data_IF_168910061472
#
_entry.id   IF_168910061472
#
_cell.length_a   1.000
_cell.length_b   1.000
_cell.length_c   1.000
_cell.angle_alpha   90.00
_cell.angle_beta   90.00
_cell.angle_gamma   90.00
#
_symmetry.space_group_name_H-M   'P 1'
#
loop_
_entity.id
_entity.type
_entity.pdbx_description
1 polymer ?
#
# COMPACT_ATOMS: atom_id res chain seq x y z
N UNK A 1 4.77 37.70 73.43
CA UNK A 1 5.02 36.93 72.28
C UNK A 1 3.98 36.03 72.08
N UNK A 2 3.17 35.83 71.27
CA UNK A 2 2.50 34.43 71.53
C UNK A 2 2.70 34.22 69.97
N UNK A 3 3.41 32.05 69.25
CA UNK A 3 3.32 32.15 68.35
C UNK A 3 2.09 31.21 67.60
N UNK A 4 1.72 31.59 67.08
CA UNK A 4 0.63 31.10 66.54
C UNK A 4 1.43 29.95 65.17
N UNK A 5 0.81 28.34 65.52
CA UNK A 5 1.10 27.49 64.62
C UNK A 5 -0.13 27.56 63.48
N UNK A 6 0.13 27.61 62.28
CA UNK A 6 -0.47 27.72 61.38
C UNK A 6 -0.74 26.09 60.90
N UNK A 7 -1.44 24.83 61.47
CA UNK A 7 -1.37 23.81 60.65
C UNK A 7 -2.14 24.00 59.34
N UNK A 8 -1.04 23.24 58.10
CA UNK A 8 -1.79 23.43 56.62
C UNK A 8 -2.65 21.94 56.07
N UNK A 9 -3.82 21.66 56.76
CA UNK A 9 -4.50 20.66 55.99
C UNK A 9 -4.34 20.62 54.60
N UNK A 10 -3.45 19.76 54.30
CA UNK A 10 -3.33 19.25 52.67
C UNK A 10 -4.23 17.80 52.63
N UNK A 11 -5.49 18.51 51.91
CA UNK A 11 -6.51 17.22 51.43
C UNK A 11 -5.76 16.72 50.37
N UNK A 12 -5.36 15.73 50.15
CA UNK A 12 -5.31 15.11 49.26
C UNK A 12 -5.82 14.22 48.63
N UNK A 13 -6.95 14.72 47.82
CA UNK A 13 -7.87 13.87 47.11
C UNK A 13 -7.52 12.90 46.27
N UNK A 14 -7.47 11.59 46.65
CA UNK A 14 -7.56 10.50 45.60
C UNK A 14 -8.52 10.05 45.27
N UNK A 15 -8.72 10.57 43.57
CA UNK A 15 -9.17 10.19 42.92
C UNK A 15 -9.28 8.86 42.50
N UNK A 16 -10.50 8.09 43.19
CA UNK A 16 -10.50 6.63 43.25
C UNK A 16 -10.49 6.57 41.82
N UNK A 17 -10.03 6.05 40.91
CA UNK A 17 -10.57 5.52 39.34
C UNK A 17 -11.31 4.09 39.77
N UNK A 18 -12.07 3.91 40.14
CA UNK A 18 -13.10 3.22 40.12
C UNK A 18 -12.91 1.54 39.50
N UNK A 19 -12.37 0.85 39.61
CA UNK A 19 -11.87 -0.65 39.00
C UNK A 19 -13.31 -0.75 38.12
N UNK A 20 -13.34 -1.27 37.28
CA UNK A 20 -14.31 -1.52 36.74
C UNK A 20 -14.49 -3.44 36.75
N UNK A 21 -15.56 -3.68 37.49
CA UNK A 21 -15.32 -4.85 37.77
C UNK A 21 -16.55 -6.20 36.97
N UNK A 22 -17.52 -5.07 36.81
CA UNK A 22 -18.61 -5.99 36.11
C UNK A 22 -18.07 -5.88 34.19
N UNK A 23 -18.16 -7.20 33.77
CA UNK A 23 -17.80 -7.31 32.53
C UNK A 23 -18.53 -6.98 31.20
N UNK A 24 -19.65 -6.68 31.50
CA UNK A 24 -20.63 -5.97 30.99
C UNK A 24 -20.32 -4.24 30.67
N UNK A 25 -19.22 -4.11 31.34
CA UNK A 25 -19.33 -2.28 30.90
C UNK A 25 -18.50 -1.98 30.23
N UNK A 26 -17.79 -2.74 29.00
CA UNK A 26 -17.38 -2.60 28.35
C UNK A 26 -17.56 -3.79 27.04
N UNK A 27 -18.78 -4.26 27.09
CA UNK A 27 -19.33 -5.19 26.05
C UNK A 27 -20.28 -3.87 24.94
N UNK A 28 -19.74 -4.23 23.57
CA UNK A 28 -20.54 -3.64 23.09
C UNK A 28 -21.44 -4.32 21.73
N UNK A 29 -22.40 -4.02 21.69
CA UNK A 29 -23.87 -4.40 20.60
C UNK A 29 -23.96 -3.86 19.43
N UNK A 30 -23.50 -2.42 19.35
CA UNK A 30 -23.65 -2.06 17.64
C UNK A 30 -22.10 -1.20 18.01
N UNK A 31 -21.80 -0.86 16.58
CA UNK A 31 -22.19 -1.28 15.51
C UNK A 31 -22.40 -2.40 15.22
N UNK A 32 -23.09 -3.58 14.62
CA UNK A 32 -22.95 -5.25 14.28
C UNK A 32 -22.16 -4.83 12.75
N UNK A 33 -20.83 -5.41 12.85
CA UNK A 33 -20.11 -5.89 11.39
C UNK A 33 -20.67 -6.30 10.20
N UNK A 34 -20.84 -5.91 9.15
CA UNK A 34 -21.53 -6.16 8.02
C UNK A 34 -20.76 -7.34 7.35
N UNK A 35 -21.97 -8.25 6.95
CA UNK A 35 -21.23 -9.36 6.47
C UNK A 35 -20.20 -9.12 4.80
N UNK A 36 -19.06 -9.63 4.84
CA UNK A 36 -18.30 -9.60 3.70
C UNK A 36 -18.23 -11.34 3.31
N UNK A 37 -18.56 -11.61 2.16
CA UNK A 37 -18.32 -13.39 1.79
C UNK A 37 -16.75 -12.85 1.28
N UNK A 38 -15.92 -13.98 2.14
CA UNK A 38 -14.63 -13.76 1.16
C UNK A 38 -14.33 -14.75 0.10
N UNK A 39 -13.68 -14.57 -0.67
CA UNK A 39 -13.05 -15.23 -1.80
C UNK A 39 -13.12 -16.73 -1.65
N UNK A 40 -13.56 -17.02 -2.49
CA UNK A 40 -13.56 -19.02 -2.67
C UNK A 40 -12.52 -19.46 -2.57
N UNK A 41 -11.01 -18.92 -2.81
CA UNK A 41 -9.31 -19.12 -2.73
C UNK A 41 -9.00 -17.95 -1.97
N UNK A 42 -7.77 -18.34 -1.75
CA UNK A 42 -5.93 -17.23 -0.90
C UNK A 42 -6.14 -16.59 -2.27
N UNK A 43 -6.45 -15.02 -2.52
CA UNK A 43 -5.84 -14.45 -3.65
C UNK A 43 -7.37 -13.98 -4.21
N UNK A 44 -8.29 -14.51 -4.04
CA UNK A 44 -9.37 -14.11 -4.82
C UNK A 44 -10.46 -13.25 -4.13
N UNK A 45 -10.65 -12.51 -4.92
CA UNK A 45 -11.58 -11.13 -4.56
C UNK A 45 -12.84 -11.19 -3.62
N UNK A 46 -12.52 -10.80 -2.41
CA UNK A 46 -13.97 -10.67 -1.43
C UNK A 46 -14.78 -9.82 -2.53
N UNK A 47 -16.31 -10.50 -1.88
CA UNK A 47 -17.90 -9.82 -2.54
C UNK A 47 -18.05 -8.21 -2.32
N UNK A 48 -17.15 -7.30 -1.43
CA UNK A 48 -16.89 -5.71 -1.63
C UNK A 48 -15.84 -5.47 -2.36
N UNK A 49 -15.12 -6.32 -3.15
CA UNK A 49 -13.86 -5.68 -3.81
C UNK A 49 -14.35 -5.09 -5.26
N UNK A 50 -13.84 -4.45 -5.87
CA UNK A 50 -14.02 -3.93 -7.06
C UNK A 50 -12.17 -4.65 -7.63
N UNK A 51 -12.57 -5.35 -8.62
CA UNK A 51 -12.10 -5.76 -9.44
C UNK A 51 -11.47 -5.03 -10.73
N UNK A 52 -9.96 -4.80 -10.72
CA UNK A 52 -9.44 -3.54 -11.38
C UNK A 52 -8.90 -4.47 -12.70
N UNK A 53 -8.34 -5.71 -12.20
CA UNK A 53 -8.03 -5.92 -13.68
C UNK A 53 -8.25 -8.01 -13.25
N UNK A 54 -9.00 -8.74 -13.43
CA UNK A 54 -9.85 -9.84 -13.59
C UNK A 54 -9.65 -11.07 -14.79
N UNK A 55 -10.26 -11.90 -15.24
CA UNK A 55 -10.26 -12.75 -15.80
C UNK A 55 -10.51 -12.14 -17.10
N UNK A 56 -9.78 -12.27 -17.93
CA UNK A 56 -9.30 -11.98 -19.72
C UNK A 56 -8.87 -10.26 -19.75
N UNK A 57 -8.01 -10.42 -18.88
CA UNK A 57 -7.18 -8.93 -19.00
C UNK A 57 -7.73 -7.94 -19.24
N UNK A 58 -8.98 -8.13 -18.58
CA UNK A 58 -10.05 -6.42 -19.15
C UNK A 58 -8.96 -5.58 -18.40
N UNK A 59 -9.10 -4.09 -19.20
CA UNK A 59 -8.28 -3.05 -18.90
C UNK A 59 -9.62 -2.05 -18.61
N UNK A 60 -11.06 -2.25 -18.66
CA UNK A 60 -11.53 -1.31 -18.47
C UNK A 60 -11.84 -0.26 -17.15
N UNK A 61 -10.97 -0.91 -16.26
CA UNK A 61 -11.01 -0.16 -14.66
C UNK A 61 -9.52 0.90 -15.23
N UNK A 62 -8.91 0.97 -16.24
CA UNK A 62 -7.70 1.13 -16.53
C UNK A 62 -7.52 2.23 -17.82
N UNK A 63 -6.79 3.21 -17.88
CA UNK A 63 -6.60 4.31 -18.79
C UNK A 63 -4.90 4.53 -18.88
N UNK A 64 -4.30 5.19 -20.18
CA UNK A 64 -2.63 5.50 -19.98
C UNK A 64 -2.64 6.96 -19.51
N UNK A 65 -2.17 6.85 -18.71
CA UNK A 65 -1.88 8.06 -17.40
C UNK A 65 -1.77 9.39 -17.84
N UNK A 66 -0.75 9.60 -19.32
CA UNK A 66 -1.12 11.08 -19.93
C UNK A 66 -1.61 11.37 -20.64
N UNK A 67 -2.18 10.37 -21.64
CA UNK A 67 -3.42 10.83 -22.70
C UNK A 67 -4.71 10.24 -21.97
N UNK A 68 -5.23 9.83 -21.29
CA UNK A 68 -6.43 9.40 -20.94
C UNK A 68 -6.74 8.53 -21.48
N UNK A 69 -6.20 7.81 -22.50
CA UNK A 69 -7.13 7.02 -23.56
C UNK A 69 -6.50 5.69 -23.57
N UNK A 70 -6.76 4.75 -23.94
CA UNK A 70 -6.69 3.29 -24.07
C UNK A 70 -5.26 2.97 -23.67
N UNK A 71 -5.38 1.78 -22.61
CA UNK A 71 -4.07 0.84 -22.39
C UNK A 71 -3.63 0.63 -23.71
N UNK A 72 -2.17 0.77 -23.49
CA UNK A 72 -1.46 -0.15 -25.20
C UNK A 72 -0.57 -1.27 -24.26
N UNK A 73 -0.63 -1.84 -22.74
CA UNK A 73 -0.03 -3.07 -22.27
C UNK A 73 -0.86 -4.47 -23.12
N UNK A 74 0.06 -5.08 -23.31
CA UNK A 74 -0.08 -6.15 -23.84
C UNK A 74 -1.05 -6.94 -23.38
N UNK A 75 -2.33 -7.26 -23.34
CA UNK A 75 -3.29 -8.83 -22.38
C UNK A 75 -2.87 -10.44 -23.34
N UNK A 76 -2.84 -10.96 -22.71
CA UNK A 76 -3.11 -12.35 -23.65
C UNK A 76 -3.43 -13.47 -22.51
N UNK A 77 -4.71 -13.82 -22.73
CA UNK A 77 -5.73 -14.38 -21.56
C UNK A 77 -6.11 -13.97 -20.33
N UNK A 78 -5.33 -13.76 -18.98
CA UNK A 78 -5.73 -13.30 -17.68
C UNK A 78 -4.54 -12.23 -17.20
N UNK A 79 -3.61 -11.85 -18.42
CA UNK A 79 -2.17 -11.47 -18.06
C UNK A 79 -2.69 -10.52 -19.10
N UNK A 80 -1.72 -9.01 -18.34
CA UNK A 80 -1.46 -7.52 -18.65
C UNK A 80 -0.23 -7.84 -18.67
N UNK A 81 0.87 -7.30 -19.61
CA UNK A 81 1.78 -6.91 -19.72
C UNK A 81 2.48 -5.68 -19.66
N UNK A 82 3.11 -5.12 -19.38
CA UNK A 82 3.90 -3.79 -19.54
C UNK A 82 4.67 -4.09 -21.19
N UNK A 83 4.21 -2.96 -21.73
CA UNK A 83 4.57 -2.82 -23.57
C UNK A 83 5.59 -1.61 -23.38
N UNK A 84 6.79 -2.40 -23.13
CA UNK A 84 8.20 -0.86 -23.08
C UNK A 84 8.51 0.58 -23.82
N UNK A 85 7.60 1.30 -22.86
CA UNK A 85 7.84 2.57 -23.95
C UNK A 85 6.46 3.23 -24.19
N UNK A 86 5.47 2.50 -23.70
CA UNK A 86 4.18 2.87 -23.70
C UNK A 86 3.42 3.47 -22.37
N UNK A 87 4.27 3.65 -21.65
CA UNK A 87 3.78 4.53 -20.69
C UNK A 87 3.32 3.85 -19.48
N UNK A 88 3.30 4.82 -18.55
CA UNK A 88 2.21 4.66 -17.05
C UNK A 88 0.58 3.88 -17.93
N UNK A 89 0.06 2.97 -16.57
CA UNK A 89 -0.99 2.71 -16.61
C UNK A 89 -1.96 3.68 -15.23
N UNK A 90 -3.05 3.89 -15.73
CA UNK A 90 -3.85 4.81 -13.93
C UNK A 90 -5.10 4.04 -13.82
N UNK A 91 -5.82 3.90 -13.02
CA UNK A 91 -7.08 3.36 -12.31
C UNK A 91 -7.77 4.74 -12.74
N UNK A 92 -9.07 4.16 -13.52
CA UNK A 92 -9.89 5.54 -13.56
C UNK A 92 -11.10 6.23 -12.57
N UNK A 93 -11.02 4.97 -11.43
CA UNK A 93 -11.37 5.31 -10.18
C UNK A 93 -10.37 6.08 -9.23
N UNK A 94 -10.46 6.75 -8.52
CA UNK A 94 -9.33 7.46 -7.08
C UNK A 94 -10.14 6.59 -5.91
N UNK A 95 -8.84 6.03 -4.95
CA UNK A 95 -8.90 5.66 -3.73
C UNK A 95 -8.25 6.89 -2.41
N UNK A 96 -8.84 6.40 -1.50
CA UNK A 96 -7.97 6.49 0.06
C UNK A 96 -7.44 5.44 0.47
N UNK A 97 -7.87 5.04 1.51
CA UNK A 97 -7.44 3.92 2.55
C UNK A 97 -8.15 3.06 1.80
N UNK A 98 -7.15 1.63 1.35
CA UNK A 98 -7.56 0.56 0.55
C UNK A 98 -6.49 -0.35 1.22
N UNK A 99 -7.82 -1.72 0.90
CA UNK A 99 -6.82 -3.24 1.09
C UNK A 99 -6.52 -3.13 -0.51
N UNK A 100 -5.58 -3.61 -0.97
CA UNK A 100 -5.16 -4.19 -2.07
C UNK A 100 -4.31 -5.34 -2.69
N UNK A 101 -4.93 -6.12 -3.20
CA UNK A 101 -4.37 -7.38 -4.10
C UNK A 101 -3.58 -7.14 -5.68
N UNK A 102 -2.42 -7.70 -5.66
CA UNK A 102 -1.85 -8.04 -7.09
C UNK A 102 -0.73 -8.91 -7.30
N UNK A 103 -0.90 -9.46 -7.64
CA UNK A 103 -0.14 -10.41 -8.63
C UNK A 103 0.83 -10.07 -9.51
N UNK A 104 2.07 -10.22 -9.24
CA UNK A 104 2.88 -9.82 -10.32
C UNK A 104 4.04 -10.66 -10.98
N UNK A 105 5.04 -10.75 -12.08
CA UNK A 105 5.69 -11.77 -12.67
C UNK A 105 6.72 -10.76 -13.36
N UNK A 106 7.79 -10.59 -13.02
CA UNK A 106 9.21 -10.26 -13.82
C UNK A 106 9.46 -11.47 -14.96
N UNK A 107 9.40 -10.81 -16.22
CA UNK A 107 10.25 -11.64 -17.34
C UNK A 107 11.49 -12.48 -17.04
N UNK A 108 11.94 -13.55 -17.47
CA UNK A 108 13.13 -14.10 -17.04
C UNK A 108 14.02 -13.73 -17.73
N UNK A 109 14.84 -13.17 -16.93
CA UNK A 109 15.60 -12.10 -17.69
C UNK A 109 16.68 -12.44 -16.77
N UNK A 110 17.92 -13.45 -16.58
CA UNK A 110 18.67 -13.84 -15.71
C UNK A 110 20.18 -12.22 -16.17
N UNK A 111 20.16 -12.30 -17.41
CA UNK A 111 21.61 -11.64 -17.56
C UNK A 111 21.61 -9.78 -17.08
N UNK A 112 20.25 -9.66 -16.56
CA UNK A 112 20.52 -8.07 -16.37
C UNK A 112 20.69 -8.22 -14.87
N UNK A 113 20.96 -6.87 -14.12
CA UNK A 113 21.34 -6.83 -13.11
C UNK A 113 20.44 -5.05 -12.50
N UNK A 114 20.60 -5.15 -11.01
CA UNK A 114 20.12 -4.06 -10.25
C UNK A 114 18.84 -3.61 -11.02
N UNK A 115 18.47 -2.09 -10.95
CA UNK A 115 17.41 -1.52 -11.14
C UNK A 115 16.95 -1.73 -12.55
N UNK A 116 17.69 -3.04 -13.90
CA UNK A 116 17.52 -2.76 -14.92
C UNK A 116 16.88 -4.40 -15.13
N UNK A 117 16.59 -4.91 -13.70
CA UNK A 117 15.83 -6.51 -13.79
C UNK A 117 14.72 -6.65 -13.76
N UNK A 118 13.54 -6.53 -14.09
CA UNK A 118 12.17 -6.48 -14.36
C UNK A 118 11.54 -5.40 -13.21
N UNK A 119 11.78 -4.27 -13.71
CA UNK A 119 11.72 -3.02 -12.88
C UNK A 119 10.13 -2.69 -13.33
N UNK A 120 9.31 -2.17 -12.12
CA UNK A 120 7.98 -1.51 -12.27
C UNK A 120 7.36 -1.34 -10.97
N UNK A 121 6.69 -0.42 -11.09
CA UNK A 121 6.20 0.22 -9.62
C UNK A 121 4.64 0.12 -9.13
N UNK A 122 4.09 -0.06 -7.92
CA UNK A 122 2.78 0.22 -7.67
C UNK A 122 2.68 1.50 -7.22
N UNK A 123 1.92 2.21 -7.62
CA UNK A 123 1.83 3.67 -6.62
C UNK A 123 0.68 3.90 -6.46
N UNK A 124 0.01 4.06 -4.83
CA UNK A 124 -0.56 4.44 -4.21
C UNK A 124 -1.17 5.87 -4.46
N UNK A 125 -2.28 6.24 -4.26
CA UNK A 125 -2.48 7.57 -5.05
C UNK A 125 -1.55 8.12 -5.92
N UNK A 126 -1.20 7.37 -6.32
CA UNK A 126 -0.29 8.10 -7.69
C UNK A 126 0.69 8.84 -7.46
N UNK A 127 1.11 8.38 -5.80
CA UNK A 127 2.45 9.19 -5.98
C UNK A 127 3.43 8.12 -4.62
N UNK A 128 2.70 7.16 -4.01
CA UNK A 128 3.35 6.35 -3.03
C UNK A 128 4.02 5.32 -3.55
N UNK A 129 5.12 4.78 -3.83
CA UNK A 129 5.49 3.92 -4.45
C UNK A 129 5.97 2.62 -3.87
N UNK A 130 5.64 1.50 -3.80
CA UNK A 130 5.90 -0.06 -3.96
C UNK A 130 6.57 -0.57 -4.44
N UNK A 131 7.92 -0.57 -4.43
CA UNK A 131 8.57 -1.71 -5.68
C UNK A 131 8.57 -2.68 -5.77
N UNK A 132 8.31 -3.00 -7.36
CA UNK A 132 8.48 -4.40 -7.99
C UNK A 132 9.61 -4.34 -9.06
N UNK A 133 10.80 -5.35 -8.25
CA UNK A 133 11.50 -5.62 -8.73
C UNK A 133 12.25 -6.93 -8.91
N UNK A 134 13.31 -7.55 -9.89
CA UNK A 134 13.54 -8.80 -9.93
C UNK A 134 14.76 -8.59 -9.01
N UNK A 135 14.77 -8.82 -7.39
CA UNK A 135 16.35 -8.39 -6.56
C UNK A 135 16.77 -9.72 -6.19
N UNK A 136 16.35 -10.60 -6.77
CA UNK A 136 16.78 -11.52 -5.80
C UNK A 136 17.87 -12.49 -7.01
N UNK A 137 18.99 -12.53 -6.44
CA UNK A 137 20.04 -12.85 -6.45
C UNK A 137 21.18 -11.82 -7.49
N UNK A 138 20.46 -10.28 -7.52
CA UNK A 138 20.81 -9.29 -7.95
C UNK A 138 21.03 -8.15 -7.18
N UNK A 139 22.31 -7.63 -7.31
CA UNK A 139 22.91 -6.65 -6.57
C UNK A 139 22.03 -5.22 -7.15
N UNK A 140 21.24 -4.66 -5.61
CA UNK A 140 20.86 -3.47 -5.96
C UNK A 140 20.84 -2.71 -4.34
N UNK A 141 20.35 -1.44 -4.30
CA UNK A 141 20.49 -0.48 -3.35
C UNK A 141 18.86 -1.34 -2.34
N UNK A 142 19.10 -1.46 -1.39
CA UNK A 142 18.31 -2.18 -0.39
C UNK A 142 17.12 -1.47 -0.24
N UNK A 143 16.76 -0.06 -0.11
CA UNK A 143 15.66 0.86 -0.10
C UNK A 143 15.06 0.82 -1.42
N UNK A 144 15.61 0.35 -2.83
CA UNK A 144 14.87 0.07 -4.03
C UNK A 144 14.76 -1.37 -4.38
N UNK A 145 14.48 -2.48 -3.18
CA UNK A 145 14.11 -3.96 -3.58
C UNK A 145 12.80 -4.22 -3.34
N UNK A 146 12.43 -5.15 -4.05
CA UNK A 146 10.81 -5.54 -4.13
C UNK A 146 10.55 -5.20 -3.06
N UNK A 147 8.98 -4.78 -2.94
CA UNK A 147 8.67 -4.42 -1.75
C UNK A 147 8.92 -3.45 -0.49
N UNK A 148 10.19 -2.61 -1.26
CA UNK A 148 10.32 -1.33 -0.44
C UNK A 148 9.52 -0.16 -0.61
N UNK A 149 8.94 0.79 0.33
CA UNK A 149 8.71 1.98 -0.15
C UNK A 149 9.85 2.70 -0.77
N UNK A 150 9.82 3.15 -2.10
CA UNK A 150 10.96 3.05 -3.01
C UNK A 150 11.81 4.28 -2.12
N UNK A 151 13.06 4.21 -1.94
CA UNK A 151 13.89 5.14 -1.68
C UNK A 151 13.84 5.74 -0.41
N UNK A 152 12.98 5.17 0.76
CA UNK A 152 12.11 5.53 1.68
C UNK A 152 13.11 3.99 3.10
N UNK A 153 12.19 3.48 2.60
CA UNK A 153 12.82 2.16 3.55
C UNK A 153 12.59 0.71 2.51
N UNK A 154 13.96 -0.04 3.28
CA UNK A 154 13.90 -1.20 2.39
C UNK A 154 12.64 -2.41 2.89
N UNK A 155 12.16 -3.14 2.51
CA UNK A 155 11.61 -4.54 2.83
C UNK A 155 12.41 -5.22 4.14
N UNK A 156 11.69 -5.61 5.17
CA UNK A 156 12.51 -6.63 6.53
C UNK A 156 12.83 -7.57 5.85
N UNK A 157 12.29 -8.06 4.75
CA UNK A 157 13.23 -9.38 4.64
C UNK A 157 13.15 -9.47 2.49
N UNK A 158 14.01 -10.54 2.13
CA UNK A 158 13.73 -10.71 0.86
C UNK A 158 12.48 -12.17 0.93
N UNK A 159 11.33 -11.78 0.82
CA UNK A 159 10.55 -12.74 0.48
C UNK A 159 9.75 -13.43 -0.97
N UNK A 160 10.68 -13.02 -1.92
CA UNK A 160 10.53 -13.29 -3.50
C UNK A 160 10.27 -14.90 -3.39
N UNK A 161 10.01 -15.56 -4.70
CA UNK A 161 9.96 -16.77 -5.52
C UNK A 161 10.84 -16.43 -6.12
N UNK A 162 11.56 -17.36 -7.03
CA UNK A 162 12.17 -17.39 -7.85
C UNK A 162 11.76 -16.64 -9.06
N UNK A 163 12.88 -16.04 -10.56
CA UNK A 163 12.81 -14.83 -10.93
C UNK A 163 11.52 -16.09 -12.40
N UNK A 164 10.38 -15.20 -12.96
CA UNK A 164 9.73 -15.87 -13.69
C UNK A 164 8.94 -16.23 -12.94
N UNK A 165 8.39 -16.46 -12.12
CA UNK A 165 7.63 -16.90 -10.84
C UNK A 165 6.01 -15.66 -10.13
N UNK A 166 4.82 -15.90 -10.51
CA UNK A 166 3.75 -15.53 -10.01
C UNK A 166 4.24 -14.69 -8.44
N UNK A 167 4.55 -13.96 -8.11
CA UNK A 167 4.69 -12.91 -6.90
C UNK A 167 3.06 -12.42 -6.26
N UNK A 168 2.76 -12.30 -4.93
CA UNK A 168 1.65 -11.56 -4.33
C UNK A 168 2.34 -10.87 -3.48
N UNK A 169 1.24 -9.18 -3.91
CA UNK A 169 1.73 -8.30 -2.69
C UNK A 169 0.31 -8.26 -2.30
N UNK A 170 -0.24 -8.21 -0.70
CA UNK A 170 -1.29 -7.90 -0.18
C UNK A 170 -1.00 -6.70 0.26
N UNK A 171 -1.36 -5.49 0.19
CA UNK A 171 -1.18 -3.92 0.53
C UNK A 171 -2.60 -3.50 1.52
N UNK A 172 -2.46 -2.91 2.83
CA UNK A 172 -3.39 -2.30 3.28
C UNK A 172 -2.38 -0.69 3.69
N UNK A 173 -3.49 -0.21 3.25
CA UNK A 173 -2.69 1.62 3.22
C UNK A 173 -4.01 2.17 3.75
N UNK A 174 -3.25 3.29 4.10
CA UNK A 174 -3.66 4.39 4.99
C UNK A 174 -3.53 5.68 4.35
N UNK A 175 -4.51 6.42 3.44
CA UNK A 175 -3.70 7.70 3.03
C UNK A 175 -3.59 8.59 4.32
N UNK A 176 -2.93 9.84 3.52
CA UNK A 176 -2.35 10.63 4.56
C UNK A 176 -3.65 12.04 4.47
N UNK A 177 -4.27 12.16 5.24
CA UNK A 177 -5.49 13.31 5.99
C UNK A 177 -4.73 14.81 5.90
N UNK A 178 -5.21 15.78 5.14
CA UNK A 178 -5.23 17.36 5.61
C UNK A 178 -6.14 17.86 6.23
N UNK A 179 -6.05 19.53 6.87
CA UNK A 179 -6.68 19.89 6.79
C UNK A 179 -7.65 21.03 6.06
N UNK A 180 -8.75 21.73 5.75
CA UNK A 180 -8.53 22.68 5.17
C UNK A 180 -7.88 23.70 5.00
N UNK A 181 -7.08 24.02 5.87
CA UNK A 181 -5.63 24.82 5.60
C UNK A 181 -4.50 24.33 4.94
N UNK A 182 -4.94 23.02 4.07
CA UNK A 182 -3.62 22.01 3.70
C UNK A 182 -2.48 21.75 4.86
N UNK A 183 -3.08 21.78 6.28
CA UNK A 183 -2.03 21.06 7.12
C UNK A 183 -2.09 19.65 7.33
N UNK A 184 -1.13 18.90 7.13
CA UNK A 184 -1.03 17.46 7.32
C UNK A 184 -1.24 16.65 8.85
N UNK A 185 -2.66 16.21 8.93
CA UNK A 185 -2.92 15.91 10.70
C UNK A 185 -3.07 14.38 10.51
N UNK A 186 -2.62 13.80 9.58
CA UNK A 186 -2.14 12.27 9.57
C UNK A 186 -1.26 11.71 8.62
N UNK A 187 0.00 11.29 8.89
CA UNK A 187 1.00 11.12 7.48
C UNK A 187 -0.15 9.52 7.06
N UNK A 188 0.04 9.23 5.87
CA UNK A 188 0.43 8.05 5.11
C UNK A 188 0.74 6.66 5.90
N UNK A 189 0.13 5.77 5.91
CA UNK A 189 0.74 4.62 6.57
C UNK A 189 0.23 2.86 5.37
N UNK A 190 1.36 1.99 5.73
CA UNK A 190 1.35 1.01 4.89
C UNK A 190 1.85 -0.24 5.39
N UNK A 191 1.13 -1.49 5.32
CA UNK A 191 1.65 -2.58 5.53
C UNK A 191 1.84 -3.57 3.93
N UNK A 192 3.11 -4.36 4.03
CA UNK A 192 3.18 -5.21 3.06
C UNK A 192 3.01 -6.25 2.99
N UNK A 193 2.36 -7.48 2.57
CA UNK A 193 2.59 -8.80 2.70
C UNK A 193 3.04 -9.13 1.22
N UNK A 194 4.66 -9.72 1.35
CA UNK A 194 4.70 -10.42 0.02
C UNK A 194 4.68 -11.95 -0.10
N UNK A 195 3.96 -12.39 -0.71
CA UNK A 195 3.61 -13.76 -0.80
C UNK A 195 3.27 -14.24 0.92
N UNK A 196 2.40 -13.85 1.28
CA UNK A 196 2.15 -13.89 2.89
C UNK A 196 3.13 -13.62 3.87
N UNK A 197 4.39 -12.90 3.57
CA UNK A 197 5.29 -12.52 4.57
C UNK A 197 5.28 -11.42 4.21
N UNK A 198 5.28 -11.00 6.16
CA UNK A 198 5.44 -9.40 6.01
C UNK A 198 6.64 -8.58 5.74
N UNK A 199 6.68 -7.55 4.68
CA UNK A 199 7.84 -6.81 4.08
C UNK A 199 7.79 -5.22 4.66
N UNK A 200 6.57 -4.90 4.65
CA UNK A 200 6.82 -3.86 5.42
C UNK A 200 5.38 -3.59 6.50
N UNK A 201 5.57 -3.16 7.63
CA UNK A 201 4.80 -3.14 8.83
C UNK A 201 4.94 -2.05 9.16
N UNK A 202 3.23 -1.59 9.22
CA UNK A 202 2.87 -0.21 9.47
C UNK A 202 3.76 0.93 9.27
N UNK A 203 4.51 1.00 7.91
CA UNK A 203 5.22 1.83 7.81
C UNK A 203 5.21 3.58 7.52
N UNK A 204 5.31 4.52 8.03
CA UNK A 204 5.27 5.97 8.13
C UNK A 204 5.64 6.33 6.88
N UNK A 205 4.85 6.57 5.47
CA UNK A 205 5.64 6.92 4.48
C UNK A 205 5.81 8.43 4.39
N UNK A 206 6.71 8.93 4.30
CA UNK A 206 7.84 10.34 4.27
C UNK A 206 7.06 11.50 3.22
N UNK A 207 6.29 10.92 2.51
CA UNK A 207 5.82 11.66 1.11
C UNK A 207 5.97 11.27 0.08
N UNK A 208 5.85 12.06 -1.02
CA UNK A 208 5.45 11.02 -2.71
C UNK A 208 7.08 10.59 -2.77
N UNK A 209 6.95 9.74 -3.70
CA UNK A 209 8.64 8.92 -3.56
C UNK A 209 9.14 9.92 -4.78
N UNK A 210 10.28 10.30 -4.49
CA UNK A 210 11.73 11.05 -5.55
C UNK A 210 12.75 10.21 -5.89
N UNK A 211 12.87 10.16 -6.92
CA UNK A 211 13.91 9.88 -7.45
C UNK A 211 15.27 10.31 -6.77
N UNK A 212 15.06 11.68 -6.85
CA UNK A 212 16.36 12.65 -6.35
C UNK A 212 15.45 13.39 -4.96
N UNK A 213 16.44 13.90 -3.60
CA UNK A 213 16.05 14.44 -3.20
C UNK A 213 15.19 13.31 -1.91
N UNK A 214 14.63 14.50 -0.71
CA UNK A 214 13.55 13.55 0.32
C UNK A 214 12.71 13.84 -0.24
N UNK A 215 11.96 13.32 0.12
CA UNK A 215 10.21 13.29 0.56
C UNK A 215 9.47 14.48 1.48
N UNK A 216 8.47 14.81 0.53
CA UNK A 216 7.86 15.80 1.37
C UNK A 216 6.03 15.93 0.93
N UNK A 217 5.53 15.40 2.04
CA UNK A 217 3.98 16.20 1.79
C UNK A 217 3.31 17.18 1.09
N UNK A 218 2.91 17.15 0.09
CA UNK A 218 2.05 18.25 -0.49
C UNK A 218 0.10 18.17 -0.14
N UNK A 219 -0.43 18.51 0.29
CA UNK A 219 -2.13 18.52 0.42
C UNK A 219 -2.52 17.85 -0.73
N UNK A 220 -3.35 16.67 -0.75
CA UNK A 220 -3.89 15.96 -1.88
C UNK A 220 -5.01 15.19 -0.95
N UNK A 221 -6.29 15.12 -2.15
CA UNK A 221 -7.45 13.88 -1.61
C UNK A 221 -6.89 12.26 -1.77
N UNK A 222 -7.93 12.11 -2.19
CA UNK A 222 -8.10 10.61 -2.79
C UNK A 222 -7.39 10.50 -4.39
N UNK A 223 -6.60 9.91 -4.94
CA UNK A 223 -6.16 9.78 -6.69
C UNK A 223 -6.13 8.04 -6.74
N UNK A 224 -5.49 8.22 -8.38
CA UNK A 224 -5.60 7.05 -8.45
C UNK A 224 -4.20 5.90 -7.85
N UNK A 225 -4.72 4.49 -8.24
CA UNK A 225 -3.41 3.67 -8.08
C UNK A 225 -2.67 3.54 -10.06
N UNK A 226 -1.43 3.70 -9.93
CA UNK A 226 -1.09 3.37 -11.17
C UNK A 226 0.03 2.32 -11.04
N UNK A 227 0.86 2.19 -12.16
CA UNK A 227 1.53 0.80 -12.88
C UNK A 227 2.40 1.29 -13.33
N UNK A 228 3.83 1.53 -13.04
CA UNK A 228 4.78 1.81 -14.26
C UNK A 228 5.03 0.94 -15.08
N UNK A 229 5.61 1.61 -16.55
CA UNK A 229 6.00 1.00 -17.28
C UNK A 229 7.90 1.83 -16.93
N UNK A 230 8.98 0.74 -16.71
CA UNK A 230 9.66 1.16 -16.75
C UNK A 230 10.74 0.46 -17.45
N UNK A 231 10.37 -0.06 -18.55
CA UNK A 231 10.64 -0.74 -20.14
C UNK A 231 11.10 -1.98 -19.91
N UNK A 232 10.97 -2.62 -18.50
CA UNK A 232 10.82 -3.88 -18.18
C UNK A 232 9.30 -4.69 -18.68
N UNK A 233 9.38 -6.04 -19.39
CA UNK A 233 7.86 -6.73 -19.34
C UNK A 233 7.57 -7.43 -18.42
N UNK A 234 6.98 -6.60 -17.29
CA UNK A 234 6.50 -7.25 -16.10
C UNK A 234 5.12 -7.46 -16.26
N UNK A 235 4.72 -8.48 -16.32
CA UNK A 235 3.28 -8.84 -16.05
C UNK A 235 2.97 -8.85 -14.71
N UNK A 236 1.31 -8.22 -15.05
CA UNK A 236 0.34 -8.31 -14.09
C UNK A 236 -0.96 -9.43 -14.02
N UNK A 237 -1.58 -9.57 -12.90
CA UNK A 237 -2.83 -10.25 -13.19
C UNK A 237 -3.79 -10.36 -11.82
N UNK A 238 -4.72 -10.58 -11.44
CA UNK A 238 -5.76 -10.95 -10.68
C UNK A 238 -5.64 -9.42 -9.48
N UNK A 239 -6.07 -8.53 -9.91
CA UNK A 239 -5.99 -7.07 -9.44
C UNK A 239 -6.92 -6.85 -8.71
N UNK A 240 -7.40 -6.70 -7.45
CA UNK A 240 -8.70 -5.86 -6.68
C UNK A 240 -8.39 -5.09 -5.52
N UNK A 241 -9.13 -4.39 -5.50
CA UNK A 241 -9.27 -3.40 -4.36
C UNK A 241 -10.39 -3.00 -3.64
N UNK A 242 -10.18 -3.02 -1.92
CA UNK A 242 -11.32 -2.68 -1.16
C UNK A 242 -10.88 -1.69 -0.57
N UNK A 243 -11.91 -0.49 -0.50
CA UNK A 243 -12.29 0.48 0.17
C UNK A 243 -12.45 0.12 1.84
N UNK A 244 -11.60 0.84 2.39
CA UNK A 244 -11.44 0.79 4.42
C UNK A 244 -12.02 1.81 4.80
#
# INVERSE_FOLDING_TARGET
MRNYLLLLCFCATAAMCGQITDPKATEYYEPVPPKVKPGDMPGAPPADAIVLLGPGADVSEWVDEDTQGPVEWVSEGDVLTVKPGSGYIATRRKFGDVQLHVEWRSPNEPDKEGQGRGNSGIFLQGRYEIQVLESEGSDTYTNGQAGSIYKQTPPLVNALRPMGEWQTYDIIYTAPHFSTGGIMTTPAYVTVLMNGVVVQNHFEIKGPTEYIGLPHYVPHGDDVIKLQDHSNEVSYRNIWVREL
#
